data_IF_343197608222
#
_entry.id   IF_343197608222
#
_cell.length_a   1.000
_cell.length_b   1.000
_cell.length_c   1.000
_cell.angle_alpha   90.00
_cell.angle_beta   90.00
_cell.angle_gamma   90.00
#
_symmetry.space_group_name_H-M   'P 1'
#
loop_
_entity.id
_entity.type
_entity.pdbx_description
1 polymer ?
#
# COMPACT_ATOMS: atom_id res chain seq x y z
N UNK A 1 2.72 -28.55 -4.09
CA UNK A 1 1.96 -27.86 -3.15
C UNK A 1 1.35 -25.80 -3.35
N UNK A 2 2.42 -25.68 -3.22
CA UNK A 2 2.73 -24.04 -3.15
C UNK A 2 2.33 -23.72 -5.10
N UNK A 3 2.68 -24.12 -6.31
CA UNK A 3 2.50 -24.36 -7.42
C UNK A 3 1.81 -24.37 -7.68
N UNK A 4 0.78 -25.43 -7.28
CA UNK A 4 -0.75 -25.60 -7.56
C UNK A 4 -1.63 -24.59 -6.60
N UNK A 5 -1.26 -23.81 -5.96
CA UNK A 5 -2.03 -22.75 -5.35
C UNK A 5 -2.08 -21.70 -5.86
N UNK A 6 -0.65 -21.04 -6.51
CA UNK A 6 -0.52 -20.05 -7.50
C UNK A 6 -0.96 -20.38 -9.16
N UNK A 7 -1.11 -21.77 -9.22
CA UNK A 7 -1.61 -21.99 -10.67
C UNK A 7 -3.06 -21.73 -10.48
N UNK A 8 -4.32 -22.15 -9.16
CA UNK A 8 -4.93 -22.47 -9.05
C UNK A 8 -5.61 -20.83 -8.96
N UNK A 9 -5.15 -20.27 -7.91
CA UNK A 9 -5.19 -18.24 -7.83
C UNK A 9 -5.36 -18.12 -9.25
N UNK A 10 -4.20 -18.59 -9.89
CA UNK A 10 -4.20 -17.47 -11.84
C UNK A 10 -5.42 -18.26 -12.21
N UNK A 11 -5.77 -19.40 -12.13
CA UNK A 11 -6.99 -20.05 -12.97
C UNK A 11 -8.08 -19.65 -12.55
N UNK A 12 -8.62 -19.39 -11.46
CA UNK A 12 -9.60 -18.70 -10.49
C UNK A 12 -9.68 -17.25 -11.06
N UNK A 13 -8.80 -16.06 -11.12
CA UNK A 13 -8.55 -14.95 -11.62
C UNK A 13 -9.17 -14.36 -12.93
N UNK A 14 -8.45 -15.80 -13.67
CA UNK A 14 -8.91 -15.84 -15.23
C UNK A 14 -10.28 -16.27 -15.72
N UNK A 15 -10.61 -17.12 -15.20
CA UNK A 15 -12.16 -17.48 -15.18
C UNK A 15 -12.86 -16.34 -14.49
N UNK A 16 -12.83 -15.65 -13.81
CA UNK A 16 -13.48 -14.29 -12.70
C UNK A 16 -13.31 -13.20 -14.14
N UNK A 17 -12.20 -13.01 -14.91
CA UNK A 17 -12.50 -12.09 -15.98
C UNK A 17 -13.56 -12.28 -16.49
N UNK A 18 -14.05 -13.82 -16.92
CA UNK A 18 -15.48 -13.95 -18.02
C UNK A 18 -16.95 -13.49 -17.37
N UNK A 19 -16.82 -13.22 -16.05
CA UNK A 19 -18.00 -13.37 -15.35
C UNK A 19 -18.67 -11.64 -15.33
N UNK A 20 -19.49 -11.22 -15.22
CA UNK A 20 -20.38 -10.29 -14.76
C UNK A 20 -19.60 -9.32 -13.75
N UNK A 21 -19.75 -7.90 -13.77
CA UNK A 21 -19.32 -7.32 -12.95
C UNK A 21 -20.18 -7.46 -11.49
N UNK A 22 -19.75 -7.01 -10.35
CA UNK A 22 -20.39 -6.86 -9.18
C UNK A 22 -21.09 -6.04 -8.96
N UNK A 23 -22.23 -6.21 -8.56
CA UNK A 23 -23.04 -4.57 -8.06
C UNK A 23 -23.14 -4.94 -6.86
N UNK A 24 -22.71 -3.65 -6.40
CA UNK A 24 -22.70 -2.98 -4.64
C UNK A 24 -23.81 -2.08 -4.71
N UNK A 25 -24.46 -2.32 -3.72
CA UNK A 25 -25.04 -0.55 -3.16
C UNK A 25 -24.28 -0.33 -1.70
N UNK A 26 -24.20 1.14 -1.58
CA UNK A 26 -23.38 1.73 -0.72
C UNK A 26 -24.32 2.55 0.00
N UNK A 27 -24.89 2.61 1.19
CA UNK A 27 -25.51 3.30 2.27
C UNK A 27 -25.12 3.83 3.02
N UNK A 28 -24.83 5.35 2.82
CA UNK A 28 -24.20 6.40 3.69
C UNK A 28 -25.72 6.96 4.72
N UNK A 29 -26.15 6.80 6.42
CA UNK A 29 -27.15 7.53 6.53
C UNK A 29 -26.24 8.47 7.80
N UNK A 30 -26.47 9.46 7.36
CA UNK A 30 -26.17 11.08 8.12
C UNK A 30 -27.27 11.27 9.39
N UNK A 31 -26.91 11.11 10.68
CA UNK A 31 -27.83 11.92 11.63
C UNK A 31 -27.21 12.87 12.16
N UNK A 32 -28.35 13.76 13.12
CA UNK A 32 -27.17 14.84 13.82
C UNK A 32 -28.17 14.50 15.17
N UNK A 33 -27.26 14.12 16.68
CA UNK A 33 -28.22 14.52 17.69
C UNK A 33 -27.83 15.19 18.52
N UNK A 34 -28.23 16.61 19.26
CA UNK A 34 -28.02 17.87 19.47
C UNK A 34 -27.11 18.07 18.39
N UNK A 35 -26.29 18.53 18.80
CA UNK A 35 -24.94 19.30 18.04
C UNK A 35 -23.68 18.11 17.30
N UNK A 36 -24.05 16.85 17.72
CA UNK A 36 -23.03 16.04 17.34
C UNK A 36 -23.65 15.17 15.99
N UNK A 37 -22.66 15.57 14.95
CA UNK A 37 -22.98 14.90 13.82
C UNK A 37 -22.53 13.51 13.69
N UNK A 38 -23.42 12.49 13.21
CA UNK A 38 -23.07 11.00 13.34
C UNK A 38 -23.29 9.93 12.09
N UNK A 39 -22.34 9.56 12.03
CA UNK A 39 -22.45 8.82 10.12
C UNK A 39 -22.10 7.16 10.46
N UNK A 40 -23.23 6.15 9.85
CA UNK A 40 -23.26 4.96 9.40
C UNK A 40 -23.29 4.85 7.47
N UNK A 41 -22.27 3.65 7.53
CA UNK A 41 -21.95 3.25 6.57
C UNK A 41 -22.22 1.92 6.71
N UNK A 42 -22.89 1.38 5.53
CA UNK A 42 -22.96 -0.16 4.95
C UNK A 42 -23.02 -0.27 3.71
N UNK A 43 -22.53 -2.00 3.17
CA UNK A 43 -22.55 -2.35 1.71
C UNK A 43 -23.37 -3.54 1.58
N UNK A 44 -24.16 -3.85 0.64
CA UNK A 44 -24.95 -5.05 0.56
C UNK A 44 -24.47 -4.97 -1.43
N UNK A 45 -24.35 -6.36 -1.31
CA UNK A 45 -23.75 -6.96 -2.35
C UNK A 45 -25.38 -7.69 -3.37
N UNK A 46 -25.68 -6.39 -4.27
CA UNK A 46 -26.95 -7.04 -4.71
C UNK A 46 -26.28 -7.76 -6.09
N UNK A 47 -25.20 -8.31 -6.68
CA UNK A 47 -24.78 -9.37 -7.53
C UNK A 47 -23.58 -9.70 -7.12
N UNK A 48 -23.15 -10.60 -7.19
CA UNK A 48 -22.10 -11.28 -6.50
C UNK A 48 -21.09 -11.19 -7.83
N UNK A 49 -21.67 -11.56 -9.13
CA UNK A 49 -21.08 -11.18 -10.25
C UNK A 49 -19.57 -12.15 -10.73
N UNK A 50 -18.09 -11.37 -10.78
CA UNK A 50 -17.28 -12.34 -10.81
C UNK A 50 -16.73 -12.65 -9.34
N UNK A 51 -16.94 -11.88 -8.07
CA UNK A 51 -17.03 -12.18 -6.65
C UNK A 51 -17.05 -13.90 -6.41
N UNK A 52 -18.26 -14.23 -7.45
CA UNK A 52 -18.55 -15.69 -6.64
C UNK A 52 -17.68 -17.22 -7.04
N UNK A 53 -16.97 -16.55 -8.08
CA UNK A 53 -15.33 -17.21 -8.41
C UNK A 53 -14.50 -17.57 -7.37
N UNK A 54 -14.31 -16.58 -6.87
CA UNK A 54 -12.97 -15.86 -5.39
C UNK A 54 -13.62 -15.81 -4.35
N UNK A 55 -15.05 -16.51 -3.75
CA UNK A 55 -15.29 -17.11 -2.77
C UNK A 55 -14.14 -17.88 -1.68
N UNK A 56 -13.42 -17.67 -0.90
CA UNK A 56 -13.06 -18.49 -0.50
C UNK A 56 -13.73 -19.89 -0.33
N UNK A 57 -13.33 -21.19 0.11
CA UNK A 57 -13.94 -21.88 1.08
C UNK A 57 -14.41 -21.88 2.42
N UNK A 58 -15.68 -21.93 2.59
CA UNK A 58 -15.98 -21.40 3.89
C UNK A 58 -15.58 -22.61 5.03
N UNK A 59 -13.88 -22.87 5.06
CA UNK A 59 -13.38 -23.37 5.93
C UNK A 59 -11.95 -23.01 6.61
N UNK A 60 -11.16 -21.92 5.89
CA UNK A 60 -10.21 -21.62 6.35
C UNK A 60 -10.67 -19.45 6.10
N UNK A 61 -10.76 -19.50 8.02
CA UNK A 61 -10.36 -17.58 7.74
C UNK A 61 -8.82 -17.33 7.81
N UNK A 62 -8.43 -17.26 6.56
CA UNK A 62 -7.50 -16.97 6.13
C UNK A 62 -6.78 -15.12 6.26
N UNK A 63 -6.64 -14.65 7.56
CA UNK A 63 -6.60 -13.49 7.91
C UNK A 63 -5.64 -12.84 7.35
N UNK A 64 -4.97 -12.83 6.20
CA UNK A 64 -4.19 -11.93 6.03
C UNK A 64 -3.69 -11.21 4.26
N UNK A 65 -4.58 -11.21 3.95
CA UNK A 65 -4.67 -10.43 2.41
C UNK A 65 -5.45 -9.12 2.52
N UNK A 66 -5.94 -8.26 3.67
CA UNK A 66 -6.48 -7.10 3.77
C UNK A 66 -6.60 -6.39 5.23
N UNK A 67 -5.20 -6.28 5.28
CA UNK A 67 -5.06 -5.63 6.82
C UNK A 67 -4.62 -4.05 6.44
N UNK A 68 -4.31 -3.55 4.94
CA UNK A 68 -4.44 -2.06 4.90
C UNK A 68 -6.03 -1.38 5.05
N UNK A 69 -6.94 -2.08 4.98
CA UNK A 69 -8.51 -1.45 5.20
C UNK A 69 -9.18 -2.63 6.21
N UNK A 70 -8.55 -2.31 7.10
CA UNK A 70 -9.39 -2.21 8.54
C UNK A 70 -10.31 -1.34 8.94
N UNK A 71 -11.49 -1.14 8.80
CA UNK A 71 -12.00 -0.69 9.14
C UNK A 71 -14.00 -0.15 8.13
N UNK A 72 -13.60 -0.42 6.83
CA UNK A 72 -14.83 0.33 6.45
C UNK A 72 -15.49 -0.80 5.42
N UNK A 73 -15.33 -2.09 5.25
CA UNK A 73 -15.40 -2.62 4.48
C UNK A 73 -16.27 -4.20 5.08
N UNK A 74 -16.71 -3.95 6.64
CA UNK A 74 -17.39 -5.21 6.69
C UNK A 74 -18.60 -5.09 6.05
N UNK A 75 -19.34 -6.28 5.64
CA UNK A 75 -20.69 -5.94 5.06
C UNK A 75 -21.48 -5.48 6.20
N UNK A 76 -21.60 -4.65 6.23
CA UNK A 76 -22.78 -4.61 7.38
C UNK A 76 -24.09 -3.99 7.00
N UNK A 77 -24.67 -4.46 6.75
CA UNK A 77 -26.25 -4.14 6.45
C UNK A 77 -26.92 -3.48 6.87
N UNK A 78 -27.31 -2.03 6.90
CA UNK A 78 -27.91 -1.00 7.79
C UNK A 78 -29.37 -1.28 7.07
N UNK A 79 -30.27 -0.75 8.22
CA UNK A 79 -31.89 -1.16 8.33
C UNK A 79 -32.34 -0.35 7.30
N UNK A 80 -33.37 -0.27 6.63
CA UNK A 80 -34.07 0.58 5.71
C UNK A 80 -34.10 2.09 6.50
N UNK A 81 -33.87 3.09 6.24
CA UNK A 81 -33.73 4.32 6.74
C UNK A 81 -34.62 5.52 6.08
N UNK A 82 -35.65 5.73 6.33
CA UNK A 82 -36.54 6.98 5.82
C UNK A 82 -35.93 8.79 6.04
N UNK A 83 -35.40 9.47 5.41
CA UNK A 83 -34.94 10.84 5.41
C UNK A 83 -36.06 11.05 6.16
N UNK A 84 -36.03 12.20 7.60
CA UNK A 84 -36.47 12.63 8.29
C UNK A 84 -37.20 11.63 9.42
N UNK A 85 -36.31 10.37 9.42
CA UNK A 85 -36.67 9.23 10.71
C UNK A 85 -36.23 9.84 12.04
N UNK A 86 -36.76 10.07 13.21
CA UNK A 86 -36.11 10.21 14.40
C UNK A 86 -36.56 9.03 15.09
N UNK A 87 -35.96 8.98 16.03
CA UNK A 87 -36.14 8.00 17.41
C UNK A 87 -35.15 8.13 18.66
N UNK A 88 -35.92 7.09 19.49
CA UNK A 88 -34.77 6.83 21.12
C UNK A 88 -34.01 6.09 20.33
N UNK A 89 -33.07 7.28 21.03
CA UNK A 89 -31.10 6.49 21.17
C UNK A 89 -30.82 6.66 22.62
N UNK A 90 -29.78 5.02 22.38
CA UNK A 90 -28.90 4.87 23.56
C UNK A 90 -27.39 5.52 23.51
N UNK A 91 -26.82 6.15 23.77
CA UNK A 91 -25.28 6.31 23.29
C UNK A 91 -24.62 5.62 24.53
N UNK A 92 -23.56 4.83 23.58
CA UNK A 92 -22.64 4.13 24.29
C UNK A 92 -21.50 5.01 24.26
N UNK A 93 -20.29 5.17 25.01
CA UNK A 93 -18.89 5.25 24.67
C UNK A 93 -18.53 4.32 25.10
N UNK A 94 -17.35 4.21 24.20
CA UNK A 94 -16.27 2.88 23.89
C UNK A 94 -15.05 3.83 24.22
N UNK A 95 -14.04 3.26 25.50
CA UNK A 95 -12.82 3.76 25.63
C UNK A 95 -11.63 2.88 24.64
N UNK A 96 -11.27 3.42 24.05
CA UNK A 96 -9.79 2.50 23.53
C UNK A 96 -9.17 2.80 23.31
N UNK A 97 -7.51 2.77 22.93
CA UNK A 97 -6.31 3.43 23.11
C UNK A 97 -6.08 3.21 22.15
N UNK A 98 -5.20 4.20 21.21
CA UNK A 98 -4.51 3.84 19.89
C UNK A 98 -3.56 2.26 19.73
N UNK A 99 -3.63 2.43 18.75
CA UNK A 99 -2.78 0.97 18.70
C UNK A 99 -1.88 1.57 17.62
N UNK A 100 -0.28 0.84 17.91
CA UNK A 100 0.80 1.46 17.18
C UNK A 100 0.80 0.88 15.28
N UNK A 101 1.11 1.48 14.24
CA UNK A 101 1.08 1.04 13.18
C UNK A 101 1.56 -1.10 13.07
N UNK A 102 1.08 -2.12 12.61
CA UNK A 102 1.88 -3.18 12.52
C UNK A 102 3.12 -3.06 11.58
N UNK A 103 3.83 -3.92 12.49
CA UNK A 103 5.19 -4.20 11.02
C UNK A 103 4.39 -5.11 9.74
N UNK A 104 5.38 -4.42 8.50
CA UNK A 104 4.83 -4.96 7.77
C UNK A 104 5.30 -6.29 7.81
N UNK A 105 4.97 -7.62 6.66
CA UNK A 105 5.12 -8.13 6.05
C UNK A 105 5.28 -8.25 5.22
N UNK A 106 5.72 -9.03 4.32
CA UNK A 106 6.24 -9.05 2.85
C UNK A 106 5.63 -8.83 1.92
N UNK A 107 4.25 -9.09 2.03
CA UNK A 107 3.16 -8.48 1.35
C UNK A 107 2.91 -7.34 1.38
N UNK A 108 2.61 -6.62 2.54
CA UNK A 108 2.44 -5.26 2.57
C UNK A 108 3.60 -4.71 2.63
N UNK A 109 5.31 -5.11 2.72
CA UNK A 109 6.15 -4.24 2.16
C UNK A 109 6.20 -4.50 0.84
N UNK A 110 5.39 -5.19 -0.17
CA UNK A 110 5.53 -5.07 -1.53
C UNK A 110 4.86 -4.29 -2.14
N UNK A 111 3.38 -4.11 -1.19
CA UNK A 111 2.61 -3.00 -1.09
C UNK A 111 2.81 -1.43 -0.93
N UNK A 112 3.79 -1.51 -0.21
CA UNK A 112 4.16 -0.04 0.25
C UNK A 112 4.83 0.41 -0.66
N UNK A 113 6.43 -0.49 -1.29
CA UNK A 113 6.69 0.00 -2.33
C UNK A 113 6.02 0.43 -3.61
N UNK A 114 4.98 -0.63 -4.20
CA UNK A 114 4.15 -0.07 -5.42
C UNK A 114 3.55 1.20 -4.75
N UNK A 115 2.87 1.47 -3.38
CA UNK A 115 2.37 2.44 -3.46
C UNK A 115 3.16 4.06 -2.52
N UNK A 116 4.51 3.97 -2.61
CA UNK A 116 5.32 4.68 -1.58
C UNK A 116 4.88 6.01 -2.33
N UNK A 117 4.45 6.47 -3.72
CA UNK A 117 4.28 7.92 -3.97
C UNK A 117 3.26 8.67 -3.39
N UNK A 118 2.80 7.68 -2.66
CA UNK A 118 1.24 8.63 -1.83
C UNK A 118 2.10 9.11 -0.21
N UNK A 119 2.97 9.09 -0.02
CA UNK A 119 3.81 9.62 0.78
C UNK A 119 4.59 10.71 0.35
N UNK A 120 4.84 10.94 -0.98
CA UNK A 120 5.23 12.56 -1.56
C UNK A 120 4.66 13.54 -1.28
N UNK A 121 4.69 14.50 -1.10
CA UNK A 121 3.93 15.83 -0.96
C UNK A 121 4.06 16.53 -2.61
N UNK A 122 5.09 16.54 -3.33
CA UNK A 122 5.11 17.31 -4.55
C UNK A 122 4.41 16.12 -5.63
N UNK A 123 3.12 16.79 -6.05
CA UNK A 123 2.20 16.17 -6.84
C UNK A 123 2.92 15.22 -8.21
N UNK A 124 4.15 16.19 -8.83
CA UNK A 124 4.64 15.42 -9.77
C UNK A 124 5.30 14.47 -9.88
N UNK A 125 6.00 14.34 -8.45
CA UNK A 125 6.62 13.26 -7.96
C UNK A 125 5.71 12.10 -7.80
N UNK A 126 4.75 12.57 -7.32
CA UNK A 126 4.37 11.50 -7.26
C UNK A 126 3.35 10.85 -7.73
N UNK A 127 3.29 11.55 -9.19
CA UNK A 127 2.46 10.93 -10.36
C UNK A 127 3.36 10.20 -11.20
N UNK A 128 5.02 10.39 -10.76
CA UNK A 128 5.76 10.03 -11.23
C UNK A 128 5.78 8.13 -10.91
N UNK A 129 5.84 8.18 -9.72
CA UNK A 129 5.62 7.38 -8.46
C UNK A 129 4.54 6.35 -8.27
N UNK A 130 3.38 6.61 -8.82
CA UNK A 130 1.71 6.01 -8.92
C UNK A 130 2.20 4.92 -10.17
N UNK A 131 3.13 4.94 -10.92
CA UNK A 131 3.12 4.30 -12.06
C UNK A 131 4.00 3.02 -11.61
N UNK A 132 5.21 3.27 -11.45
CA UNK A 132 6.00 2.09 -11.25
C UNK A 132 6.85 2.12 -9.64
N UNK A 133 6.50 3.18 -8.51
CA UNK A 133 6.25 2.91 -7.29
C UNK A 133 8.16 2.75 -7.02
N UNK A 134 8.47 1.93 -5.97
CA UNK A 134 10.17 1.81 -5.89
C UNK A 134 10.14 0.37 -6.39
N UNK A 135 11.22 0.30 -7.07
CA UNK A 135 11.08 -0.74 -7.88
C UNK A 135 10.44 -1.26 -9.27
N UNK A 136 10.89 -1.48 -9.89
CA UNK A 136 9.61 -2.80 -10.86
C UNK A 136 9.13 -3.80 -10.26
N UNK A 137 7.48 -4.53 -10.57
CA UNK A 137 7.25 -5.41 -10.02
C UNK A 137 8.29 -6.81 -10.30
N UNK A 138 8.88 -6.66 -11.51
CA UNK A 138 9.82 -7.67 -11.47
C UNK A 138 10.87 -8.00 -10.87
N UNK A 139 11.37 -7.03 -9.82
CA UNK A 139 12.54 -6.81 -8.72
C UNK A 139 12.37 -6.02 -7.72
N UNK A 140 11.25 -6.82 -7.03
CA UNK A 140 11.18 -5.53 -6.25
C UNK A 140 11.18 -6.90 -4.82
N UNK A 141 10.84 -8.02 -5.11
CA UNK A 141 11.39 -9.58 -4.98
C UNK A 141 12.62 -9.79 -4.66
N UNK A 142 13.37 -9.43 -5.11
CA UNK A 142 14.68 -9.82 -5.09
C UNK A 142 15.55 -8.32 -4.68
N UNK A 143 14.84 -7.35 -4.83
CA UNK A 143 15.18 -6.57 -3.28
C UNK A 143 15.15 -6.80 -1.82
N UNK A 144 13.94 -7.35 -1.83
CA UNK A 144 13.53 -7.67 -0.16
C UNK A 144 14.47 -8.92 -0.20
N UNK A 145 14.88 -9.68 -0.89
CA UNK A 145 15.80 -11.10 -0.52
C UNK A 145 17.11 -10.41 -0.36
N UNK A 146 17.78 -9.50 -1.29
CA UNK A 146 18.82 -8.54 -1.28
C UNK A 146 18.99 -8.61 0.79
N UNK A 147 17.96 -7.38 1.00
CA UNK A 147 18.01 -7.00 2.39
C UNK A 147 18.07 -8.05 3.35
N UNK A 148 17.31 -9.45 2.79
CA UNK A 148 17.79 -10.61 4.04
C UNK A 148 18.82 -10.87 3.37
N UNK A 149 19.63 -11.34 2.93
CA UNK A 149 21.26 -11.75 2.74
C UNK A 149 21.83 -10.93 3.06
N UNK A 150 21.65 -10.28 3.15
CA UNK A 150 22.54 -8.80 3.48
C UNK A 150 22.45 -8.43 5.33
N UNK A 151 21.47 -9.15 5.90
CA UNK A 151 20.95 -8.84 7.26
C UNK A 151 20.58 -7.66 8.13
N UNK A 152 20.01 -7.04 7.15
CA UNK A 152 19.53 -5.79 7.70
C UNK A 152 17.81 -5.74 8.03
N UNK A 153 17.51 -7.12 7.15
CA UNK A 153 16.00 -7.61 8.06
C UNK A 153 15.98 -8.70 8.08
N UNK A 154 14.86 -9.04 9.35
CA UNK A 154 14.93 -10.37 9.78
C UNK A 154 13.29 -11.15 9.27
N UNK A 155 12.90 -11.89 9.15
CA UNK A 155 11.59 -12.65 9.71
C UNK A 155 11.63 -13.27 11.20
N UNK A 156 10.58 -12.32 11.83
CA UNK A 156 9.83 -12.87 12.93
C UNK A 156 8.53 -13.75 12.90
N UNK A 157 7.98 -14.31 12.90
CA UNK A 157 7.08 -14.94 12.35
C UNK A 157 6.67 -14.44 10.84
N UNK A 158 5.82 -13.97 10.77
CA UNK A 158 4.85 -13.24 9.76
C UNK A 158 5.67 -11.83 9.68
N UNK A 159 5.84 -10.97 10.78
CA UNK A 159 6.05 -9.73 10.58
C UNK A 159 8.08 -9.71 10.34
N UNK A 160 8.16 -8.95 9.50
CA UNK A 160 9.68 -7.69 9.03
C UNK A 160 10.14 -7.61 10.20
N UNK A 161 11.13 -7.42 10.84
CA UNK A 161 11.88 -6.22 11.56
C UNK A 161 13.13 -5.75 11.00
N UNK A 162 13.44 -4.87 11.09
CA UNK A 162 14.83 -4.29 11.06
C UNK A 162 16.33 -4.71 12.28
N UNK A 163 17.24 -5.12 11.54
CA UNK A 163 18.06 -5.43 12.56
C UNK A 163 19.11 -4.38 13.21
N UNK A 164 19.80 -4.39 14.36
CA UNK A 164 20.59 -3.54 14.36
C UNK A 164 21.87 -2.87 13.29
N UNK A 165 22.06 -3.98 12.27
CA UNK A 165 22.89 -3.77 11.31
C UNK A 165 22.33 -2.70 10.07
N UNK A 166 21.12 -3.08 9.85
CA UNK A 166 20.12 -2.08 9.24
C UNK A 166 20.05 -1.02 9.48
N UNK A 167 19.28 -0.96 10.96
CA UNK A 167 18.61 0.98 12.03
C UNK A 167 19.90 1.26 11.70
N UNK A 168 21.22 0.93 12.02
CA UNK A 168 22.77 1.42 11.75
C UNK A 168 23.27 1.95 10.57
N UNK A 169 22.69 0.97 9.55
CA UNK A 169 22.92 1.59 8.51
C UNK A 169 22.03 3.02 7.67
N UNK A 170 20.92 2.83 8.33
CA UNK A 170 20.27 4.17 8.21
C UNK A 170 20.62 5.35 8.90
N UNK A 171 20.72 5.50 9.97
CA UNK A 171 21.55 6.47 10.91
C UNK A 171 22.59 6.34 10.00
N UNK A 172 23.30 6.04 9.76
CA UNK A 172 24.56 6.46 8.79
C UNK A 172 24.79 7.41 7.96
N UNK A 173 23.55 7.21 7.58
CA UNK A 173 23.17 7.83 6.06
C UNK A 173 22.92 9.51 6.44
N UNK A 174 24.04 10.57 6.00
CA UNK A 174 23.50 12.36 6.33
C UNK A 174 22.22 12.22 5.30
N UNK A 175 22.41 12.08 4.03
CA UNK A 175 21.48 12.70 3.33
C UNK A 175 20.33 12.07 2.76
N UNK A 176 19.23 13.17 3.15
CA UNK A 176 17.86 12.64 3.62
C UNK A 176 17.17 12.51 2.51
N UNK A 177 17.34 12.49 1.55
CA UNK A 177 16.78 12.33 -0.37
C UNK A 177 17.35 10.75 -0.26
N UNK A 178 18.71 9.91 0.01
CA UNK A 178 18.73 8.61 -0.16
C UNK A 178 18.20 7.83 0.82
N UNK A 179 17.01 8.58 1.84
CA UNK A 179 16.19 7.68 2.71
C UNK A 179 14.84 7.69 2.55
N UNK A 180 14.43 8.70 1.10
CA UNK A 180 12.98 9.76 0.81
C UNK A 180 12.91 8.16 -0.36
N UNK A 181 11.28 8.47 -0.93
CA UNK A 181 11.00 7.76 -1.86
C UNK A 181 11.23 9.34 -3.11
N UNK A 182 11.55 10.62 -2.68
CA UNK A 182 11.35 11.59 -3.36
C UNK A 182 12.51 11.41 -4.59
N UNK A 183 13.60 10.81 -4.22
CA UNK A 183 14.83 10.91 -5.22
C UNK A 183 14.53 9.59 -6.20
N UNK A 184 13.69 9.04 -5.83
CA UNK A 184 13.30 7.40 -6.92
C UNK A 184 12.62 8.40 -7.95
N UNK A 185 11.52 9.19 -7.33
CA UNK A 185 10.58 10.19 -7.75
C UNK A 185 11.33 10.81 -9.12
N UNK A 186 12.26 11.44 -8.62
CA UNK A 186 13.03 13.08 -9.35
C UNK A 186 13.17 11.96 -10.92
N UNK A 187 14.03 10.79 -10.47
CA UNK A 187 14.90 10.12 -11.46
C UNK A 187 13.49 9.18 -12.13
N UNK A 188 12.92 9.02 -11.95
CA UNK A 188 11.71 8.59 -12.98
C UNK A 188 11.21 9.36 -13.80
N UNK A 189 10.74 10.33 -13.36
CA UNK A 189 10.19 11.77 -14.07
C UNK A 189 11.30 12.26 -14.95
N UNK A 190 12.72 12.40 -14.62
CA UNK A 190 13.80 12.43 -15.70
C UNK A 190 13.52 11.27 -16.66
N UNK A 191 13.54 10.01 -16.64
CA UNK A 191 13.87 9.20 -17.62
C UNK A 191 12.41 9.67 -18.04
N UNK A 192 11.27 9.64 -17.70
CA UNK A 192 10.07 9.98 -18.81
C UNK A 192 10.20 11.29 -19.64
N UNK A 193 10.87 11.70 -18.86
CA UNK A 193 10.87 13.11 -19.62
C UNK A 193 12.18 13.12 -21.06
N UNK A 194 13.28 12.37 -20.54
CA UNK A 194 13.99 11.62 -21.49
C UNK A 194 13.25 11.22 -23.03
N UNK A 195 12.60 9.96 -22.59
CA UNK A 195 11.53 9.03 -23.79
C UNK A 195 10.84 10.21 -24.37
N UNK A 196 10.06 11.25 -23.55
CA UNK A 196 9.39 12.28 -24.07
C UNK A 196 10.03 12.96 -25.17
N UNK A 197 11.79 13.45 -25.33
CA UNK A 197 12.68 14.30 -25.56
C UNK A 197 12.71 15.65 -24.86
N UNK A 198 12.18 15.54 -23.89
CA UNK A 198 11.87 16.86 -23.56
C UNK A 198 13.35 17.25 -22.35
N UNK A 199 13.82 16.17 -22.06
CA UNK A 199 15.19 16.15 -21.12
C UNK A 199 16.31 15.13 -21.93
N UNK A 200 17.54 16.20 -21.98
CA UNK A 200 18.69 15.44 -22.10
C UNK A 200 19.19 14.14 -21.47
N UNK A 201 19.79 13.04 -22.55
CA UNK A 201 19.97 11.79 -21.44
C UNK A 201 21.32 12.46 -20.97
N UNK A 202 22.28 13.02 -21.67
CA UNK A 202 23.98 13.34 -21.44
C UNK A 202 23.80 14.29 -20.15
N UNK A 203 23.00 15.38 -20.04
CA UNK A 203 22.66 16.05 -18.87
C UNK A 203 22.29 15.28 -18.02
N UNK A 204 21.15 14.22 -17.61
CA UNK A 204 20.60 13.08 -16.41
C UNK A 204 22.04 12.45 -16.39
N UNK A 205 22.94 12.11 -17.31
CA UNK A 205 23.85 11.23 -16.56
C UNK A 205 25.17 12.31 -15.89
N UNK A 206 25.43 13.38 -16.60
CA UNK A 206 26.57 14.11 -15.85
C UNK A 206 25.98 14.30 -14.57
N UNK A 207 24.40 15.04 -14.42
CA UNK A 207 23.53 15.20 -13.14
C UNK A 207 24.16 13.70 -11.74
N UNK A 208 23.42 13.04 -12.30
CA UNK A 208 23.69 11.72 -11.56
C UNK A 208 25.37 11.19 -11.16
N UNK A 209 26.30 11.14 -12.08
CA UNK A 209 27.71 11.66 -11.78
C UNK A 209 27.77 12.66 -10.20
N UNK A 210 27.42 13.47 -10.97
CA UNK A 210 27.95 14.50 -9.99
C UNK A 210 26.94 14.33 -8.29
N UNK A 211 25.90 14.07 -8.22
CA UNK A 211 25.53 13.35 -7.19
C UNK A 211 26.15 12.66 -6.39
N UNK A 212 26.25 11.09 -6.77
CA UNK A 212 27.19 10.05 -6.69
C UNK A 212 28.72 10.93 -5.86
N UNK A 213 29.32 11.51 -6.86
CA UNK A 213 30.61 12.20 -6.64
C UNK A 213 30.64 12.93 -5.41
N UNK A 214 29.46 13.59 -4.93
CA UNK A 214 29.07 14.29 -3.62
C UNK A 214 28.80 13.36 -2.22
N UNK A 215 27.93 12.39 -2.42
CA UNK A 215 28.06 11.35 -1.83
C UNK A 215 29.14 10.67 -1.43
N UNK A 216 29.58 10.19 -2.08
CA UNK A 216 31.42 9.36 -1.92
C UNK A 216 32.20 10.71 -1.09
N UNK A 217 32.06 11.72 -1.37
CA UNK A 217 32.60 12.80 -0.81
C UNK A 217 32.54 12.83 0.46
N UNK A 218 30.87 13.06 0.50
CA UNK A 218 30.61 13.14 2.16
C UNK A 218 30.83 12.12 3.33
N UNK A 219 30.59 10.66 2.66
CA UNK A 219 30.81 9.62 3.51
C UNK A 219 32.46 9.23 3.61
N UNK A 220 33.30 9.71 2.91
CA UNK A 220 35.06 9.41 3.06
C UNK A 220 35.25 10.76 3.98
N UNK A 221 34.39 11.67 4.44
CA UNK A 221 35.53 12.88 4.96
C UNK A 221 35.15 11.91 6.47
N UNK A 222 34.37 11.56 7.10
CA UNK A 222 34.52 10.66 8.10
C UNK A 222 35.26 10.22 8.29
#
# INVERSE_FOLDING_TARGET
>A
PDEEQIYLLVALRYIAAFYPDAKVSTTTIRATVEEYPLRASGKTILVEGWREVLKPDSGKEGDDTAEGAKDKDKEQTLPPFKEGESGPHEPTIRESTSTPPRYYTEATLLRAMETAGKGVEDEELRDALKMNGIGRPSTRAAIIETLFKRGYIVREGKSLRATPAGIQLIESIQDPLLKSAELTGRWELKLRQIESREYDPGQFLNELKAQVSTLVTEVRGF
#
